data_IF_708505798641
#
_entry.id   IF_708505798641
#
_cell.length_a   1.000
_cell.length_b   1.000
_cell.length_c   1.000
_cell.angle_alpha   90.00
_cell.angle_beta   90.00
_cell.angle_gamma   90.00
#
_symmetry.space_group_name_H-M   'P 1'
#
loop_
_entity.id
_entity.type
_entity.pdbx_description
1 polymer ?
#
# COMPACT_ATOMS: atom_id res chain seq x y z
N UNK A 1 -22.60 -10.76 19.11
CA UNK A 1 -21.81 -11.63 18.68
C UNK A 1 -21.85 -12.47 19.96
N UNK A 2 -21.11 -13.94 20.10
CA UNK A 2 -21.06 -14.11 21.35
C UNK A 2 -19.50 -13.89 21.68
N UNK A 3 -18.83 -13.72 22.75
CA UNK A 3 -17.94 -13.03 23.31
C UNK A 3 -17.34 -11.55 23.30
N UNK A 4 -18.10 -10.72 22.50
CA UNK A 4 -18.45 -9.38 22.38
C UNK A 4 -19.49 -8.48 23.09
N UNK A 5 -19.28 -8.16 24.37
CA UNK A 5 -20.42 -7.69 24.89
C UNK A 5 -20.83 -6.20 24.60
N UNK A 6 -21.99 -5.81 24.83
CA UNK A 6 -21.75 -3.94 25.21
C UNK A 6 -21.02 -3.41 26.07
N UNK A 7 -20.50 -1.97 25.94
CA UNK A 7 -19.95 -1.50 26.68
C UNK A 7 -20.40 -0.24 27.30
N UNK A 8 -21.29 -0.03 27.82
CA UNK A 8 -22.31 0.93 28.44
C UNK A 8 -21.10 1.95 29.48
N UNK A 9 -20.03 0.76 29.71
CA UNK A 9 -19.07 1.80 30.75
C UNK A 9 -18.47 3.04 29.93
N UNK A 10 -18.01 2.53 28.72
CA UNK A 10 -17.39 4.16 27.67
C UNK A 10 -18.92 4.97 26.93
N UNK A 11 -19.86 4.84 27.46
CA UNK A 11 -20.85 5.45 26.72
C UNK A 11 -20.68 5.11 25.15
N UNK A 12 -20.53 3.64 24.95
CA UNK A 12 -20.64 3.13 23.23
C UNK A 12 -22.21 2.42 23.06
N UNK A 13 -22.26 3.30 21.94
CA UNK A 13 -23.90 2.53 21.67
C UNK A 13 -23.58 1.82 20.58
N UNK A 14 -23.94 0.13 20.47
CA UNK A 14 -23.74 -0.78 19.47
C UNK A 14 -24.47 -0.76 18.19
N UNK A 15 -24.21 0.02 17.20
CA UNK A 15 -25.38 -0.46 15.97
C UNK A 15 -25.34 -1.70 15.17
N UNK A 16 -26.33 -1.86 14.18
CA UNK A 16 -26.48 -2.82 13.71
C UNK A 16 -26.00 -2.54 12.05
N UNK A 17 -25.44 -3.26 11.30
CA UNK A 17 -24.54 -2.86 10.31
C UNK A 17 -24.76 -4.38 9.45
N UNK A 18 -25.62 -4.38 8.40
CA UNK A 18 -25.43 -5.67 7.78
C UNK A 18 -24.95 -4.92 6.02
N UNK A 19 -23.67 -5.22 5.62
CA UNK A 19 -23.50 -4.68 3.99
C UNK A 19 -23.07 -6.01 3.45
N UNK A 20 -23.12 -5.90 1.92
CA UNK A 20 -22.50 -6.54 1.58
C UNK A 20 -22.11 -6.15 -0.09
N UNK A 21 -21.52 -6.82 -1.06
CA UNK A 21 -20.47 -6.34 -1.75
C UNK A 21 -20.60 -7.42 -3.47
N UNK A 22 -20.87 -7.14 -4.41
CA UNK A 22 -20.56 -8.04 -5.28
C UNK A 22 -20.10 -7.18 -6.54
N UNK A 23 -19.26 -7.94 -6.62
CA UNK A 23 -18.12 -7.86 -7.76
C UNK A 23 -18.07 -9.00 -8.93
N UNK A 24 -18.70 -7.76 -9.76
CA UNK A 24 -18.63 -8.61 -11.23
C UNK A 24 -17.57 -7.86 -12.43
N UNK A 25 -17.02 -8.53 -13.10
CA UNK A 25 -15.61 -8.09 -14.06
C UNK A 25 -16.80 -8.14 -15.46
N UNK A 26 -16.68 -6.76 -16.06
CA UNK A 26 -17.49 -6.53 -17.14
C UNK A 26 -16.61 -6.85 -18.67
N UNK A 27 -15.07 -6.44 -18.08
CA UNK A 27 -14.31 -5.73 -19.28
C UNK A 27 -12.78 -5.72 -18.90
N UNK A 28 -11.63 -5.75 -19.21
CA UNK A 28 -10.30 -5.69 -18.58
C UNK A 28 -10.14 -4.25 -18.28
N UNK A 29 -10.03 -4.38 -16.52
CA UNK A 29 -9.97 -3.25 -15.92
C UNK A 29 -10.96 -2.59 -15.58
N UNK A 30 -12.42 -3.33 -15.91
CA UNK A 30 -13.30 -2.85 -15.28
C UNK A 30 -14.19 -3.70 -14.35
N UNK A 31 -14.46 -3.09 -13.17
CA UNK A 31 -15.42 -3.91 -12.17
C UNK A 31 -16.64 -3.50 -11.96
N UNK A 32 -17.96 -4.11 -12.26
CA UNK A 32 -19.26 -3.57 -11.87
C UNK A 32 -19.07 -3.64 -10.10
N UNK A 33 -19.33 -3.07 -9.19
CA UNK A 33 -19.56 -3.15 -7.91
C UNK A 33 -20.81 -3.23 -7.44
N UNK A 34 -22.09 -3.93 -7.01
CA UNK A 34 -23.00 -3.82 -6.21
C UNK A 34 -22.90 -3.68 -4.51
N UNK A 35 -23.50 -2.70 -4.34
CA UNK A 35 -23.13 -3.28 -3.10
C UNK A 35 -24.89 -2.43 -2.27
N UNK A 36 -24.99 -2.88 -1.42
CA UNK A 36 -26.24 -2.62 -0.21
C UNK A 36 -25.58 -2.73 1.12
N UNK A 37 -26.14 -1.72 2.03
CA UNK A 37 -26.04 -1.55 3.46
C UNK A 37 -27.27 -1.40 4.39
N UNK A 38 -27.65 -2.26 5.11
CA UNK A 38 -28.64 -1.99 6.49
C UNK A 38 -27.82 -1.29 7.36
N UNK A 39 -28.21 -0.19 7.39
CA UNK A 39 -27.32 0.52 8.81
C UNK A 39 -28.54 0.91 9.83
N UNK A 40 -28.36 0.56 11.30
CA UNK A 40 -29.51 0.93 11.78
C UNK A 40 -28.35 1.17 13.40
N UNK A 41 -28.16 2.72 13.63
CA UNK A 41 -26.83 3.20 14.58
C UNK A 41 -27.23 3.32 16.04
N UNK A 42 -28.65 3.11 16.29
CA UNK A 42 -29.07 3.18 17.91
C UNK A 42 -28.60 4.22 18.07
N UNK A 43 -29.23 4.24 19.47
CA UNK A 43 -29.25 5.42 20.58
C UNK A 43 -29.48 6.75 20.27
N UNK A 44 -30.65 6.82 19.35
CA UNK A 44 -31.88 8.05 19.47
C UNK A 44 -30.53 8.84 18.33
N UNK A 45 -29.95 8.29 17.26
CA UNK A 45 -29.60 8.59 16.04
C UNK A 45 -30.47 8.93 15.05
N UNK A 46 -30.49 10.44 14.89
CA UNK A 46 -31.41 11.29 13.84
C UNK A 46 -31.27 10.45 12.73
N UNK A 47 -32.30 10.16 12.00
CA UNK A 47 -32.89 9.57 10.44
C UNK A 47 -31.44 10.30 9.41
N UNK A 48 -31.84 11.44 9.80
CA UNK A 48 -30.18 12.13 8.52
C UNK A 48 -29.06 11.64 9.14
N UNK A 49 -28.41 12.07 10.01
CA UNK A 49 -27.50 11.08 10.52
C UNK A 49 -27.29 9.86 9.94
N UNK A 50 -27.92 8.74 10.03
CA UNK A 50 -27.78 7.82 9.65
C UNK A 50 -27.86 7.78 7.94
N UNK A 51 -28.56 8.48 7.58
CA UNK A 51 -28.69 8.54 5.79
C UNK A 51 -27.13 9.13 5.04
N UNK A 52 -26.85 10.01 5.77
CA UNK A 52 -25.35 10.97 6.06
C UNK A 52 -24.30 9.78 5.94
N UNK A 53 -24.32 9.07 7.03
CA UNK A 53 -22.88 7.89 7.12
C UNK A 53 -23.18 7.10 6.25
N UNK A 54 -24.50 6.27 5.73
CA UNK A 54 -24.49 5.53 5.38
C UNK A 54 -24.05 5.78 3.31
N UNK A 55 -24.39 7.09 3.44
CA UNK A 55 -23.85 7.59 1.67
C UNK A 55 -22.81 7.87 2.19
N UNK A 56 -22.00 8.24 2.92
CA UNK A 56 -20.69 9.08 2.78
C UNK A 56 -19.51 7.41 3.15
N UNK A 57 -20.26 6.35 3.96
CA UNK A 57 -20.00 4.79 3.59
C UNK A 57 -19.84 4.13 2.25
N UNK A 58 -21.00 4.49 1.19
CA UNK A 58 -20.98 4.36 0.01
C UNK A 58 -20.57 4.51 -1.20
N UNK A 59 -19.59 5.85 -1.03
CA UNK A 59 -19.29 6.82 -1.93
C UNK A 59 -17.70 6.56 -1.11
N UNK A 60 -17.24 6.15 -0.54
CA UNK A 60 -16.00 5.17 0.09
C UNK A 60 -15.60 4.27 -0.92
N UNK A 61 -16.45 3.79 -1.24
CA UNK A 61 -16.25 2.46 -2.18
C UNK A 61 -15.60 2.73 -3.47
N UNK A 62 -15.40 3.41 -4.27
CA UNK A 62 -14.45 4.64 -5.17
C UNK A 62 -13.21 4.10 -5.05
N UNK A 63 -12.86 4.76 -3.64
CA UNK A 63 -11.95 4.38 -2.85
C UNK A 63 -10.94 2.84 -2.54
N UNK A 64 -11.78 1.75 -2.65
CA UNK A 64 -11.46 0.64 -2.49
C UNK A 64 -10.40 -0.06 -3.49
N UNK A 65 -10.45 0.85 -4.92
CA UNK A 65 -9.05 0.32 -6.19
C UNK A 65 -8.05 1.07 -5.88
N UNK A 66 -8.27 1.78 -5.20
CA UNK A 66 -6.71 2.52 -4.90
C UNK A 66 -6.36 2.43 -3.83
N UNK A 67 -6.79 2.02 -2.57
CA UNK A 67 -6.68 1.44 -1.49
C UNK A 67 -5.68 -0.06 -1.47
N UNK A 68 -6.65 -0.77 -2.64
CA UNK A 68 -6.11 -2.28 -3.23
C UNK A 68 -4.43 -2.12 -4.16
N UNK A 69 -4.78 -1.02 -4.96
CA UNK A 69 -3.71 -1.31 -5.51
C UNK A 69 -2.37 -0.48 -4.79
N UNK A 70 -2.55 0.41 -4.11
CA UNK A 70 -1.64 0.68 -2.69
C UNK A 70 -1.01 -0.88 -1.69
N UNK A 71 -2.05 -1.07 -1.54
CA UNK A 71 -2.18 -2.52 -0.19
C UNK A 71 -1.26 -3.48 -1.62
N UNK A 72 -1.74 -4.07 -3.03
CA UNK A 72 -0.47 -4.74 -3.46
C UNK A 72 0.70 -4.17 -3.61
N UNK A 73 0.90 -2.99 -3.93
CA UNK A 73 2.39 -2.45 -3.42
C UNK A 73 3.33 -2.48 -2.17
N UNK A 74 2.66 -1.86 -1.20
CA UNK A 74 2.91 -3.13 0.38
C UNK A 74 3.45 -3.97 0.60
N UNK A 75 2.17 -4.96 -0.17
CA UNK A 75 2.41 -6.62 -0.29
C UNK A 75 4.05 -7.29 -0.64
N UNK A 76 4.00 -6.37 -1.63
CA UNK A 76 4.87 -6.57 -2.86
C UNK A 76 6.28 -6.34 -2.21
N UNK A 77 6.32 -4.87 -1.47
CA UNK A 77 7.69 -4.67 -0.81
C UNK A 77 7.72 -5.24 0.57
N UNK A 78 7.02 -6.14 1.30
CA UNK A 78 6.93 -6.62 2.48
C UNK A 78 7.12 -8.07 1.64
N UNK A 79 6.98 -8.81 0.53
CA UNK A 79 7.30 -9.79 0.61
C UNK A 79 8.41 -10.66 -0.92
N UNK A 80 8.90 -9.47 -1.67
CA UNK A 80 9.79 -9.32 -2.47
C UNK A 80 11.01 -9.23 -1.45
N UNK A 81 11.65 -10.52 -2.02
CA UNK A 81 13.40 -10.38 -1.57
C UNK A 81 14.31 -9.37 -2.32
N UNK A 82 15.03 -8.57 -2.19
CA UNK A 82 16.02 -7.98 -2.67
C UNK A 82 17.02 -8.67 -3.76
N UNK A 83 16.87 -8.75 -5.23
CA UNK A 83 17.48 -9.27 -5.90
C UNK A 83 18.67 -9.66 -5.54
N UNK A 84 19.20 -10.19 -5.16
CA UNK A 84 21.12 -10.61 -4.38
C UNK A 84 21.79 -11.27 -5.39
N UNK A 85 20.92 -11.39 -6.56
CA UNK A 85 21.57 -12.59 -7.83
C UNK A 85 22.02 -12.30 -9.20
N UNK A 86 22.45 -10.22 -8.84
CA UNK A 86 23.07 -10.00 -9.85
C UNK A 86 24.45 -8.91 -9.36
N UNK A 87 25.82 -9.13 -9.31
CA UNK A 87 26.57 -7.97 -9.26
C UNK A 87 25.81 -7.01 -9.67
N UNK A 88 25.29 -5.62 -9.19
CA UNK A 88 24.48 -4.46 -10.02
C UNK A 88 25.71 -3.80 -11.01
N UNK A 89 25.47 -3.66 -12.26
CA UNK A 89 26.46 -2.94 -13.27
C UNK A 89 25.93 -1.52 -12.45
N UNK A 90 26.45 -1.01 -11.57
CA UNK A 90 26.53 -0.26 -10.41
C UNK A 90 25.66 1.58 -10.91
N UNK A 91 25.92 1.45 -11.89
CA UNK A 91 25.57 2.71 -12.92
C UNK A 91 23.97 2.69 -13.87
N UNK A 92 23.75 0.83 -14.18
CA UNK A 92 22.63 1.02 -14.89
C UNK A 92 21.28 0.95 -14.61
N UNK A 93 20.30 1.67 -14.93
CA UNK A 93 19.16 1.48 -14.82
C UNK A 93 18.33 0.05 -15.09
N UNK A 94 17.76 -0.28 -13.73
CA UNK A 94 17.02 -1.97 -13.30
C UNK A 94 16.31 -2.29 -14.58
N UNK A 95 15.21 -1.23 -15.02
CA UNK A 95 14.63 -0.71 -16.20
C UNK A 95 14.61 -0.86 -17.37
N UNK A 96 15.65 -0.13 -18.06
CA UNK A 96 15.89 0.56 -19.25
C UNK A 96 17.27 0.21 -20.26
N UNK A 97 18.23 -0.42 -18.77
CA UNK A 97 19.88 -0.55 -18.87
C UNK A 97 20.33 0.49 -18.84
N UNK A 98 19.54 2.22 -19.33
CA UNK A 98 20.30 3.50 -19.68
C UNK A 98 21.53 3.21 -18.31
N UNK A 99 22.69 4.30 -18.68
CA UNK A 99 23.83 4.31 -18.54
C UNK A 99 23.38 5.66 -17.28
N UNK A 100 23.27 5.39 -15.84
CA UNK A 100 23.24 6.27 -15.14
C UNK A 100 23.92 7.45 -14.61
N UNK A 101 25.63 6.59 -15.01
CA UNK A 101 26.82 7.29 -14.56
C UNK A 101 26.82 8.64 -15.12
N UNK A 102 26.32 8.66 -16.42
CA UNK A 102 26.74 9.73 -17.67
C UNK A 102 25.39 10.86 -17.49
N UNK A 103 24.65 10.57 -16.50
CA UNK A 103 23.14 11.05 -16.41
C UNK A 103 23.79 12.79 -15.61
N UNK A 104 23.42 13.93 -16.44
CA UNK A 104 23.63 15.16 -15.97
C UNK A 104 23.07 15.62 -14.38
N UNK A 105 22.04 14.77 -13.90
CA UNK A 105 21.27 14.96 -12.50
C UNK A 105 21.56 13.70 -11.74
N UNK A 106 22.54 13.11 -11.34
CA UNK A 106 22.81 12.12 -10.63
C UNK A 106 21.88 11.90 -9.43
N UNK A 107 21.54 13.34 -8.93
CA UNK A 107 20.58 13.16 -7.64
C UNK A 107 19.16 12.85 -8.13
N UNK A 108 18.98 12.66 -9.17
CA UNK A 108 17.43 11.91 -9.64
C UNK A 108 17.67 10.81 -9.94
N UNK A 109 18.79 9.98 -9.89
CA UNK A 109 18.63 8.18 -9.46
C UNK A 109 18.47 8.25 -8.47
N UNK A 110 17.08 7.03 -8.32
CA UNK A 110 16.63 6.47 -7.50
C UNK A 110 17.25 5.05 -6.89
N UNK A 111 16.74 4.70 -6.33
CA UNK A 111 16.47 3.03 -5.81
C UNK A 111 15.18 2.62 -6.03
N UNK A 112 14.48 2.14 -6.81
CA UNK A 112 13.45 1.27 -6.17
C UNK A 112 13.03 0.49 -4.81
N UNK A 113 12.56 1.17 -4.12
CA UNK A 113 11.92 0.19 -2.86
C UNK A 113 11.13 -0.92 -2.84
N UNK A 114 10.71 -1.27 -3.76
CA UNK A 114 10.91 -2.70 -3.73
C UNK A 114 11.69 -3.49 -4.67
N UNK A 115 12.27 -4.04 -5.33
CA UNK A 115 13.41 -4.27 -6.32
C UNK A 115 14.41 -3.92 -5.51
N UNK A 116 15.10 -3.23 -5.10
CA UNK A 116 16.19 -2.30 -4.68
C UNK A 116 16.81 -1.97 -6.13
N UNK A 117 16.90 -2.12 -7.09
CA UNK A 117 17.37 -1.67 -8.22
C UNK A 117 17.31 0.15 -8.49
N UNK A 118 18.96 0.65 -9.04
CA UNK A 118 18.65 1.65 -9.59
C UNK A 118 17.64 2.08 -10.66
N UNK A 119 16.89 3.41 -10.72
CA UNK A 119 16.45 3.40 -11.65
C UNK A 119 16.63 5.17 -12.17
N UNK A 120 16.29 5.24 -13.77
CA UNK A 120 16.29 6.82 -13.65
C UNK A 120 15.13 7.21 -13.69
N UNK A 121 15.09 8.98 -13.71
CA UNK A 121 13.69 9.79 -13.92
C UNK A 121 12.53 8.97 -14.80
N UNK A 122 12.69 8.56 -15.86
CA UNK A 122 12.18 8.41 -17.17
C UNK A 122 11.01 6.81 -16.23
N UNK A 123 11.72 6.05 -15.67
CA UNK A 123 11.52 4.62 -15.18
C UNK A 123 11.10 5.03 -13.93
N UNK A 124 11.02 5.71 -13.05
CA UNK A 124 10.38 6.06 -11.98
C UNK A 124 9.10 6.40 -11.46
N UNK A 125 8.27 5.43 -10.55
CA UNK A 125 6.70 6.07 -10.41
C UNK A 125 7.02 6.77 -8.86
N UNK A 126 6.85 7.61 -8.55
CA UNK A 126 6.80 8.25 -7.22
C UNK A 126 5.30 7.13 -6.74
N UNK A 127 4.84 7.20 -5.46
CA UNK A 127 3.90 5.86 -5.01
C UNK A 127 3.55 6.51 -3.35
N UNK A 128 2.55 7.35 -3.19
CA UNK A 128 2.21 7.54 -1.97
C UNK A 128 1.57 6.53 -0.74
N UNK A 129 2.02 5.91 0.22
CA UNK A 129 1.47 4.89 0.66
C UNK A 129 1.65 5.58 2.65
N UNK A 130 1.16 4.99 3.06
CA UNK A 130 0.64 4.99 4.33
C UNK A 130 0.86 4.06 5.12
N UNK A 131 1.66 4.14 6.14
CA UNK A 131 2.32 3.07 7.08
C UNK A 131 1.63 3.47 8.48
N UNK A 132 1.74 2.30 8.93
CA UNK A 132 1.61 2.52 10.96
C UNK A 132 2.99 2.93 11.52
N UNK A 133 2.90 3.88 12.29
CA UNK A 133 4.36 4.52 13.08
C UNK A 133 4.06 3.28 14.63
N UNK A 134 5.17 2.35 14.59
CA UNK A 134 5.26 1.97 15.83
C UNK A 134 5.35 2.31 17.80
N UNK A 135 5.85 4.00 17.45
CA UNK A 135 5.77 4.41 18.78
C UNK A 135 4.37 5.31 19.13
N UNK A 136 3.94 5.70 18.09
CA UNK A 136 3.29 6.83 17.99
C UNK A 136 1.73 6.00 18.06
N UNK A 137 1.64 4.76 17.48
CA UNK A 137 0.66 4.20 16.88
C UNK A 137 -0.39 4.81 16.08
N UNK A 138 0.12 5.92 15.53
CA UNK A 138 -0.35 6.91 14.14
C UNK A 138 -0.28 6.56 12.93
N UNK A 139 -0.65 7.23 12.32
CA UNK A 139 -0.71 7.15 10.08
C UNK A 139 0.09 7.74 9.73
N UNK A 140 1.25 7.22 9.12
CA UNK A 140 2.00 8.19 7.98
C UNK A 140 2.15 7.99 7.22
N UNK A 141 1.74 9.50 5.96
CA UNK A 141 1.79 9.05 4.89
C UNK A 141 3.47 9.42 4.00
N UNK A 142 3.75 8.60 3.65
CA UNK A 142 5.25 8.94 2.47
C UNK A 142 5.49 8.26 0.95
N UNK A 143 6.23 9.07 0.34
CA UNK A 143 6.21 9.20 -1.28
C UNK A 143 7.37 8.27 -1.02
N UNK A 144 7.17 7.21 -1.88
CA UNK A 144 8.59 6.19 -1.90
C UNK A 144 8.48 6.34 -3.65
N UNK A 145 10.01 5.59 -4.09
CA UNK A 145 10.18 5.53 -5.80
C UNK A 145 10.42 3.80 -6.02
N UNK A 146 9.07 3.83 -6.88
CA UNK A 146 9.27 2.21 -7.40
C UNK A 146 9.08 2.53 -9.20
N UNK A 147 10.10 2.18 -9.65
CA UNK A 147 10.00 1.20 -10.57
C UNK A 147 8.84 0.85 -11.72
N UNK A 148 8.84 0.94 -12.73
CA UNK A 148 7.75 0.72 -13.63
C UNK A 148 7.51 -0.96 -13.85
N UNK A 149 8.59 -1.75 -14.01
CA UNK A 149 8.57 -2.95 -13.90
C UNK A 149 8.03 -3.65 -12.16
N UNK A 150 7.97 -2.68 -11.30
CA UNK A 150 7.22 -3.35 -9.60
C UNK A 150 6.30 -2.50 -9.96
N UNK A 151 5.73 -1.93 -10.37
CA UNK A 151 4.43 -1.18 -10.76
C UNK A 151 3.40 -1.90 -11.23
N UNK A 152 3.96 -2.41 -12.65
CA UNK A 152 3.00 -2.98 -13.62
C UNK A 152 3.08 -4.11 -13.00
N UNK A 153 4.15 -5.27 -11.58
CA UNK A 153 4.11 -6.35 -11.29
C UNK A 153 2.66 -6.01 -10.50
N UNK A 154 2.66 -5.45 -9.37
CA UNK A 154 1.59 -5.23 -8.43
C UNK A 154 0.33 -5.00 -8.49
N UNK A 155 -0.12 -4.48 -9.93
CA UNK A 155 -0.92 -3.81 -10.91
C UNK A 155 -1.74 -5.46 -10.88
N UNK A 156 -0.58 -6.64 -11.42
CA UNK A 156 -1.37 -7.60 -11.72
C UNK A 156 -1.31 -8.75 -11.08
N UNK A 157 -1.18 -8.91 -9.78
CA UNK A 157 -1.12 -9.74 -9.13
C UNK A 157 -2.71 -10.09 -8.80
N UNK A 158 -2.87 -11.19 -8.54
CA UNK A 158 -3.56 -12.05 -8.09
C UNK A 158 -4.18 -11.49 -6.91
N UNK A 159 -5.28 -10.72 -6.64
CA UNK A 159 -6.16 -10.42 -5.16
C UNK A 159 -6.26 -11.43 -3.93
N UNK A 160 -6.35 -13.08 -4.83
CA UNK A 160 -7.26 -13.48 -4.09
C UNK A 160 -5.35 -14.21 -3.36
N UNK A 161 -4.56 -14.55 -4.35
CA UNK A 161 -3.25 -14.98 -3.75
C UNK A 161 -2.91 -14.06 -2.62
N UNK A 162 -2.80 -12.72 -3.19
CA UNK A 162 -2.08 -11.42 -1.78
C UNK A 162 -2.58 -11.96 -0.46
N UNK A 163 -4.46 -12.34 -0.77
CA UNK A 163 -5.09 -12.21 0.66
C UNK A 163 -4.89 -13.59 1.43
N UNK A 164 -4.77 -14.65 0.78
CA UNK A 164 -4.08 -16.03 1.29
C UNK A 164 -2.87 -15.88 1.85
N UNK A 165 -1.81 -14.54 0.92
CA UNK A 165 -0.23 -15.07 1.91
C UNK A 165 -0.74 -13.89 3.13
N UNK A 166 -1.13 -12.94 3.31
CA UNK A 166 -1.52 -12.10 4.39
C UNK A 166 -2.54 -13.18 5.74
N UNK A 167 -2.71 -13.81 5.12
CA UNK A 167 -3.17 -15.13 6.39
C UNK A 167 -2.82 -15.77 6.48
N UNK A 168 -1.51 -16.23 5.76
CA UNK A 168 -0.42 -16.65 6.59
C UNK A 168 0.46 -16.33 6.97
N UNK A 169 0.88 -14.88 7.42
CA UNK A 169 1.86 -14.58 8.01
C UNK A 169 1.56 -14.31 9.96
N UNK A 170 2.14 -14.45 10.44
CA UNK A 170 2.37 -14.27 11.96
C UNK A 170 1.27 -12.62 12.73
N UNK A 171 1.51 -12.11 11.66
CA UNK A 171 1.40 -11.16 12.09
C UNK A 171 0.95 -10.52 10.59
N UNK A 172 -0.41 -10.41 10.52
CA UNK A 172 -0.44 -9.51 9.30
C UNK A 172 -0.55 -8.10 9.08
N UNK A 173 -0.46 -7.15 10.09
CA UNK A 173 -0.33 -5.50 10.66
C UNK A 173 1.27 -5.53 10.18
N UNK A 174 2.11 -6.61 10.11
CA UNK A 174 3.65 -6.11 9.61
C UNK A 174 3.82 -4.98 8.24
N UNK A 175 2.66 -5.54 7.04
CA UNK A 175 3.16 -4.80 6.16
C UNK A 175 2.29 -3.46 5.76
N UNK A 176 1.97 -2.84 7.31
CA UNK A 176 1.67 -1.91 6.94
C UNK A 176 2.71 -0.93 7.99
N UNK A 177 3.69 -2.30 8.78
CA UNK A 177 4.90 -1.04 9.46
C UNK A 177 6.35 -1.02 8.16
N UNK A 178 6.51 0.48 8.23
CA UNK A 178 8.04 0.34 7.32
C UNK A 178 9.01 -0.71 7.90
N UNK A 179 9.73 -1.57 6.78
CA UNK A 179 10.36 -2.75 7.13
C UNK A 179 11.94 -1.36 7.71
N UNK A 180 12.63 -1.82 9.02
CA UNK A 180 13.30 -0.80 9.01
C UNK A 180 14.97 -1.51 8.25
N UNK A 181 14.78 -2.03 7.22
CA UNK A 181 15.62 -1.93 6.03
C UNK A 181 15.90 -0.09 5.36
N UNK A 182 15.95 0.61 6.25
CA UNK A 182 16.76 1.69 5.80
C UNK A 182 18.30 1.04 5.07
N UNK A 183 18.06 0.38 4.17
CA UNK A 183 19.25 0.50 2.94
C UNK A 183 19.33 1.97 2.63
N UNK A 184 19.73 3.00 3.53
CA UNK A 184 20.37 3.94 3.48
C UNK A 184 21.71 3.95 2.31
N UNK A 185 21.64 3.69 1.11
CA UNK A 185 23.28 3.85 0.55
C UNK A 185 23.73 5.33 1.23
N UNK A 186 24.67 4.76 2.12
CA UNK A 186 25.45 5.44 2.80
C UNK A 186 26.44 6.09 1.69
N UNK A 187 26.73 7.41 1.18
CA UNK A 187 27.72 7.84 0.35
C UNK A 187 28.85 7.82 0.54
N UNK A 188 29.82 6.55 0.89
CA UNK A 188 31.64 6.65 1.05
C UNK A 188 31.87 7.70 0.34
N UNK A 189 32.24 8.79 0.96
CA UNK A 189 33.11 9.89 1.12
C UNK A 189 34.65 9.24 1.07
N UNK A 190 35.30 8.53 0.00
CA UNK A 190 36.91 8.62 0.18
C UNK A 190 37.45 9.74 0.15
N UNK A 191 37.86 9.79 1.47
CA UNK A 191 39.06 11.09 1.86
C UNK A 191 39.99 10.51 0.56
N UNK A 192 40.58 11.36 -0.22
CA UNK A 192 41.75 10.98 -0.95
C UNK A 192 42.83 11.65 0.30
N UNK A 193 43.77 11.03 0.75
CA UNK A 193 45.10 11.43 1.12
C UNK A 193 46.08 11.77 -0.23
N UNK A 194 46.63 13.06 -0.39
CA UNK A 194 47.56 13.19 -1.27
C UNK A 194 47.67 15.04 -1.73
#
# INVERSE_FOLDING_TARGET
>A
MPGVPELPEYKLVRGKLELYHIFRQKSKGVVEVYARALCDLQGEMPSTSVTMFSAEGMSSLTLMAFCAERHKVMWLMHTMEPCESRKPSLNLCSVCTKDLSKSLLPFMNKACRICSGRICARCRIPKRLSFLNRRTRGVIKKNIDVCTRCVHTSAHMNALTVAQGELSLENPTSIFYESAINRSASSVSSASSG
#
